data_IF_427549176471
#
_entry.id   IF_427549176471
#
_cell.length_a   1.000
_cell.length_b   1.000
_cell.length_c   1.000
_cell.angle_alpha   90.00
_cell.angle_beta   90.00
_cell.angle_gamma   90.00
#
_symmetry.space_group_name_H-M   'P 1'
#
loop_
_entity.id
_entity.type
_entity.pdbx_description
1 polymer ?
#
# COMPACT_ATOMS: atom_id res chain seq x y z
N UNK A 1 1.83 -62.40 -14.85
CA UNK A 1 2.94 -61.74 -14.03
C UNK A 1 3.39 -59.91 -14.90
N UNK A 2 3.00 -59.96 -16.13
CA UNK A 2 3.36 -58.37 -16.82
C UNK A 2 2.36 -57.88 -16.24
N UNK A 3 1.21 -57.39 -16.30
CA UNK A 3 0.19 -56.55 -16.04
C UNK A 3 0.21 -55.83 -14.46
N UNK A 4 0.86 -56.76 -13.40
CA UNK A 4 1.23 -55.82 -12.13
C UNK A 4 2.63 -55.12 -11.89
N UNK A 5 3.46 -55.16 -12.89
CA UNK A 5 4.39 -54.63 -13.32
C UNK A 5 4.18 -53.24 -13.23
N UNK A 6 3.32 -53.17 -14.48
CA UNK A 6 3.16 -51.81 -15.55
C UNK A 6 1.99 -50.74 -14.46
N UNK A 7 1.03 -51.43 -13.48
CA UNK A 7 0.07 -50.54 -12.52
C UNK A 7 1.32 -50.16 -11.27
N UNK A 8 2.08 -50.80 -11.03
CA UNK A 8 2.83 -50.56 -9.86
C UNK A 8 4.10 -49.16 -10.57
N UNK A 9 4.21 -49.45 -11.59
CA UNK A 9 4.89 -48.30 -11.90
C UNK A 9 4.39 -47.04 -12.16
N UNK A 10 3.13 -46.62 -12.92
CA UNK A 10 2.15 -45.62 -13.27
C UNK A 10 1.91 -45.15 -11.82
N UNK A 11 1.49 -46.11 -10.97
CA UNK A 11 0.60 -45.47 -9.59
C UNK A 11 2.27 -44.73 -8.89
N UNK A 12 3.59 -45.60 -9.37
CA UNK A 12 4.75 -44.52 -8.24
C UNK A 12 4.89 -43.01 -8.79
N UNK A 13 4.70 -43.15 -10.42
CA UNK A 13 5.04 -41.74 -11.26
C UNK A 13 3.68 -40.76 -10.82
N UNK A 14 2.65 -41.21 -10.73
CA UNK A 14 1.56 -40.48 -10.47
C UNK A 14 1.54 -39.48 -9.02
N UNK A 15 1.63 -40.71 -8.23
CA UNK A 15 2.66 -40.02 -6.56
C UNK A 15 3.65 -39.35 -6.49
N UNK A 16 5.03 -39.24 -7.54
CA UNK A 16 5.59 -38.72 -7.48
C UNK A 16 5.71 -37.28 -7.86
N UNK A 17 4.97 -37.17 -9.05
CA UNK A 17 4.44 -36.28 -9.52
C UNK A 17 3.58 -35.33 -8.95
N UNK A 18 2.62 -35.76 -8.18
CA UNK A 18 2.05 -34.96 -7.20
C UNK A 18 2.59 -34.41 -6.00
N UNK A 19 3.61 -35.49 -5.45
CA UNK A 19 4.61 -34.68 -4.41
C UNK A 19 5.32 -33.74 -4.99
N UNK A 20 6.16 -33.47 -6.27
CA UNK A 20 6.61 -32.94 -6.91
C UNK A 20 5.88 -31.61 -7.17
N UNK A 21 4.70 -31.23 -7.50
CA UNK A 21 3.51 -30.21 -7.78
C UNK A 21 3.24 -29.58 -6.76
N UNK A 22 2.86 -30.76 -5.41
CA UNK A 22 3.02 -29.55 -3.95
C UNK A 22 4.46 -29.40 -3.52
N UNK A 23 5.40 -29.88 -3.54
CA UNK A 23 6.72 -28.93 -3.11
C UNK A 23 6.94 -27.89 -3.70
N UNK A 24 6.82 -28.07 -5.16
CA UNK A 24 6.83 -26.55 -5.79
C UNK A 24 5.96 -25.36 -5.20
N UNK A 25 4.79 -25.74 -5.35
CA UNK A 25 3.78 -24.78 -4.90
C UNK A 25 4.41 -24.45 -3.24
N UNK A 26 4.93 -24.92 -2.03
CA UNK A 26 5.76 -24.85 -0.77
C UNK A 26 6.78 -24.22 -1.08
N UNK A 27 8.04 -24.20 -1.86
CA UNK A 27 8.91 -24.09 -2.12
C UNK A 27 9.10 -22.59 -2.44
N UNK A 28 7.89 -22.20 -3.16
CA UNK A 28 7.84 -20.73 -4.00
C UNK A 28 6.88 -19.33 -2.25
N UNK A 29 6.34 -20.25 -1.78
CA UNK A 29 5.76 -19.36 -1.03
C UNK A 29 6.66 -19.26 0.77
N UNK A 30 7.93 -20.26 0.81
CA UNK A 30 8.76 -20.47 1.54
C UNK A 30 9.57 -19.35 0.86
N UNK A 31 10.16 -19.07 -0.25
CA UNK A 31 11.16 -18.09 -0.98
C UNK A 31 10.01 -16.69 -0.83
N UNK A 32 8.91 -16.62 -0.46
CA UNK A 32 7.99 -15.39 -1.02
C UNK A 32 8.01 -14.72 0.62
N UNK A 33 8.29 -15.88 1.46
CA UNK A 33 8.65 -15.34 3.42
C UNK A 33 10.03 -14.73 3.45
N UNK A 34 10.52 -15.76 2.74
CA UNK A 34 12.17 -15.01 3.00
C UNK A 34 12.73 -13.88 2.22
N UNK A 35 12.08 -13.57 1.02
CA UNK A 35 12.42 -12.40 0.30
C UNK A 35 11.33 -11.01 0.93
N UNK A 36 10.54 -11.19 2.02
CA UNK A 36 9.74 -10.08 2.86
C UNK A 36 10.90 -8.95 3.59
N UNK A 37 11.74 -8.30 2.51
CA UNK A 37 12.63 -7.74 3.44
C UNK A 37 12.41 -7.02 4.40
N UNK A 38 10.97 -6.53 3.93
CA UNK A 38 10.31 -4.76 5.14
C UNK A 38 9.74 -5.54 6.24
N UNK A 39 9.53 -6.85 6.47
CA UNK A 39 9.80 -7.03 8.46
C UNK A 39 10.85 -7.43 8.66
N UNK A 40 11.83 -7.81 8.11
CA UNK A 40 13.15 -7.76 8.79
C UNK A 40 13.81 -6.19 9.49
N UNK A 41 13.78 -5.95 8.01
CA UNK A 41 14.11 -3.99 8.38
C UNK A 41 13.31 -3.19 9.30
N UNK A 42 11.51 -3.54 9.61
CA UNK A 42 11.10 -3.38 10.74
C UNK A 42 11.38 -4.19 12.36
N UNK A 43 11.99 -5.30 12.38
CA UNK A 43 12.20 -6.20 13.26
C UNK A 43 11.04 -6.67 13.60
N UNK A 44 9.92 -7.06 12.72
CA UNK A 44 8.86 -7.28 12.95
C UNK A 44 8.78 -8.52 14.10
N UNK A 45 9.37 -9.24 14.23
CA UNK A 45 8.79 -10.39 15.04
C UNK A 45 9.07 -9.74 16.99
N UNK A 46 10.05 -8.74 16.86
CA UNK A 46 9.72 -7.54 17.92
C UNK A 46 8.68 -6.53 18.11
N UNK A 47 8.22 -6.03 17.10
CA UNK A 47 7.05 -5.28 16.99
C UNK A 47 5.75 -6.22 17.47
N UNK A 48 5.69 -7.26 17.16
CA UNK A 48 4.28 -8.16 17.09
C UNK A 48 4.25 -8.28 18.98
N UNK A 49 5.36 -8.33 19.65
CA UNK A 49 5.23 -8.15 21.03
C UNK A 49 4.58 -7.16 21.89
N UNK A 50 4.91 -6.02 21.04
CA UNK A 50 4.12 -4.57 21.46
C UNK A 50 2.63 -4.74 21.06
N UNK A 51 2.41 -4.80 19.48
CA UNK A 51 1.61 -4.88 18.92
C UNK A 51 1.02 -5.49 17.88
N UNK A 52 0.23 -5.76 17.50
CA UNK A 52 -0.24 -6.75 16.05
C UNK A 52 -1.23 -6.19 14.86
N UNK A 53 -1.80 -5.36 15.35
CA UNK A 53 -2.90 -4.69 14.56
C UNK A 53 -4.24 -5.05 15.36
N UNK A 54 -4.64 -5.73 16.27
CA UNK A 54 -5.48 -6.26 17.02
C UNK A 54 -6.85 -5.43 17.54
N UNK A 55 -7.47 -5.70 17.14
CA UNK A 55 -8.99 -4.43 17.25
C UNK A 55 -9.00 -3.45 16.23
N UNK A 56 -7.84 -3.50 15.55
CA UNK A 56 -7.97 -2.12 14.60
C UNK A 56 -8.89 -2.73 13.27
N UNK A 57 -9.13 -2.10 12.61
CA UNK A 57 -9.84 -1.92 11.03
C UNK A 57 -9.29 -0.77 10.30
N UNK A 58 -8.76 -1.66 9.05
CA UNK A 58 -7.88 -0.91 7.92
C UNK A 58 -8.87 -1.32 6.93
N UNK A 59 -9.60 -0.11 6.43
CA UNK A 59 -10.01 0.05 5.09
C UNK A 59 -9.39 0.36 4.12
N UNK A 60 -9.08 -1.13 2.99
CA UNK A 60 -8.39 -0.66 1.59
C UNK A 60 -9.29 -0.19 1.01
N UNK A 61 -9.43 1.18 0.30
CA UNK A 61 -9.64 1.79 -0.97
C UNK A 61 -8.98 1.09 -2.35
N UNK A 62 -9.56 0.29 -2.85
CA UNK A 62 -8.66 -0.02 -4.02
C UNK A 62 -9.69 -1.12 -5.01
N UNK A 63 -9.06 -0.88 -6.31
CA UNK A 63 -9.68 -2.01 -7.54
C UNK A 63 -10.51 -3.15 -7.52
N UNK A 64 -10.37 -3.69 -6.18
CA UNK A 64 -10.65 -4.95 -6.12
C UNK A 64 -10.08 -6.28 -5.46
N UNK A 65 -10.62 -6.95 -4.72
CA UNK A 65 -9.83 -8.04 -3.57
C UNK A 65 -9.97 -9.63 -4.29
N UNK A 66 -9.34 -10.06 -3.94
CA UNK A 66 -9.89 -11.99 -3.38
C UNK A 66 -9.38 -12.14 -2.15
N UNK A 67 -10.29 -12.24 -2.01
CA UNK A 67 -10.91 -12.60 0.13
C UNK A 67 -10.45 -13.89 0.27
N UNK A 68 -10.15 -14.96 -0.72
CA UNK A 68 -9.95 -16.33 -0.37
C UNK A 68 -8.41 -16.56 -0.68
N UNK A 69 -7.82 -15.68 -1.07
CA UNK A 69 -6.32 -15.84 -1.39
C UNK A 69 -5.80 -16.03 0.23
N UNK A 70 -5.00 -17.85 0.16
CA UNK A 70 -4.64 -18.58 1.31
C UNK A 70 -3.64 -17.69 2.47
N UNK A 71 -3.20 -16.77 2.06
CA UNK A 71 -2.81 -15.70 3.20
C UNK A 71 -3.47 -14.25 3.81
N UNK A 72 -4.92 -14.50 3.49
CA UNK A 72 -5.63 -13.38 3.75
C UNK A 72 -7.23 -14.33 4.27
N UNK A 73 -7.37 -15.57 4.21
CA UNK A 73 -8.60 -15.99 4.33
C UNK A 73 -8.83 -15.83 6.11
N UNK A 74 -10.19 -14.99 5.91
CA UNK A 74 -11.12 -14.87 7.37
C UNK A 74 -10.10 -13.40 8.18
N UNK A 75 -9.21 -12.53 7.32
CA UNK A 75 -9.34 -11.24 7.43
C UNK A 75 -10.24 -10.35 7.06
N UNK A 76 -10.59 -10.34 6.21
CA UNK A 76 -11.70 -9.39 5.28
C UNK A 76 -13.08 -9.13 6.14
N UNK A 77 -13.26 -8.37 6.48
CA UNK A 77 -14.97 -7.47 7.41
C UNK A 77 -15.96 -7.49 6.02
N UNK A 78 -16.96 -7.74 5.94
CA UNK A 78 -18.16 -7.34 4.80
C UNK A 78 -17.83 -6.20 4.41
N UNK A 79 -17.25 -6.27 2.89
CA UNK A 79 -17.13 -4.74 2.32
C UNK A 79 -18.85 -4.66 1.77
N UNK A 80 -19.36 -2.89 0.63
CA UNK A 80 -20.02 -2.54 0.47
C UNK A 80 -20.29 -3.39 -1.03
N UNK A 81 -21.51 -3.45 -1.01
CA UNK A 81 -22.03 -4.11 -2.13
C UNK A 81 -22.13 -2.95 -2.97
N UNK A 82 -21.59 -1.77 -3.97
CA UNK A 82 -21.76 -0.86 -4.84
C UNK A 82 -22.02 -1.07 -6.11
N UNK A 83 -22.92 -2.53 -6.21
CA UNK A 83 -22.82 -3.06 -7.94
C UNK A 83 -22.60 -3.72 -8.51
N UNK A 84 -22.87 -4.84 -8.95
CA UNK A 84 -21.86 -5.79 -9.93
C UNK A 84 -20.98 -5.07 -11.42
N UNK A 85 -21.70 -4.29 -11.67
CA UNK A 85 -21.15 -3.16 -12.66
C UNK A 85 -19.68 -2.88 -12.82
N UNK A 86 -18.87 -2.96 -11.59
CA UNK A 86 -17.61 -2.61 -11.38
C UNK A 86 -16.50 -3.64 -11.75
N UNK A 87 -16.65 -4.62 -12.12
CA UNK A 87 -16.17 -6.09 -12.63
C UNK A 87 -15.62 -5.52 -14.03
N UNK A 88 -16.78 -5.21 -15.15
CA UNK A 88 -16.37 -5.07 -16.15
C UNK A 88 -15.95 -3.62 -16.61
N UNK A 89 -16.01 -2.20 -15.99
CA UNK A 89 -15.82 -1.54 -16.02
C UNK A 89 -14.31 -1.35 -15.37
N UNK A 90 -13.90 -1.94 -14.18
CA UNK A 90 -12.64 -1.74 -13.81
C UNK A 90 -11.47 -2.67 -14.40
N UNK A 91 -11.85 -3.49 -15.38
CA UNK A 91 -11.10 -4.03 -16.13
C UNK A 91 -10.90 -4.02 -17.69
N UNK A 92 -11.53 -2.64 -17.58
CA UNK A 92 -11.01 -1.75 -18.78
C UNK A 92 -9.78 -0.45 -18.70
N UNK A 93 -9.21 -0.08 -17.24
CA UNK A 93 -8.39 0.74 -16.96
C UNK A 93 -7.09 -0.04 -16.64
N UNK A 94 -7.35 -1.44 -16.40
CA UNK A 94 -6.10 -2.54 -16.05
C UNK A 94 -5.44 -2.59 -17.31
N UNK A 95 -4.11 -2.16 -17.65
CA UNK A 95 -3.24 -2.57 -18.79
C UNK A 95 -2.46 -4.41 -18.52
N UNK A 96 -2.52 -4.84 -19.71
CA UNK A 96 -1.88 -5.97 -19.32
C UNK A 96 -1.89 -7.29 -18.65
N UNK A 97 -3.76 -7.47 -18.81
CA UNK A 97 -4.53 -8.65 -18.21
C UNK A 97 -4.03 -8.79 -16.75
N UNK A 98 -3.68 -7.88 -16.27
CA UNK A 98 -4.45 -8.32 -14.77
C UNK A 98 -5.86 -8.13 -14.68
N UNK A 99 -5.37 -8.69 -13.05
CA UNK A 99 -6.89 -9.42 -12.34
C UNK A 99 -7.45 -7.96 -11.71
N UNK A 100 -8.40 -7.31 -12.19
CA UNK A 100 -8.84 -6.17 -11.21
C UNK A 100 -8.55 -6.21 -9.42
N UNK A 101 -9.07 -7.80 -8.96
CA UNK A 101 -8.31 -8.03 -7.49
C UNK A 101 -7.26 -8.24 -7.09
N UNK A 102 -6.18 -8.25 -8.45
CA UNK A 102 -4.95 -8.81 -7.76
C UNK A 102 -3.99 -7.30 -6.95
N UNK A 103 -4.43 -5.98 -7.05
CA UNK A 103 -4.05 -4.70 -5.95
C UNK A 103 -4.57 -4.69 -4.96
N UNK A 104 -5.99 -4.04 -4.73
CA UNK A 104 -6.02 -4.78 -3.40
C UNK A 104 -5.75 -5.16 -2.78
N UNK A 105 -5.39 -7.20 -3.10
CA UNK A 105 -5.44 -8.10 -2.53
C UNK A 105 -3.98 -7.75 -2.10
N UNK A 106 -2.98 -7.25 -3.08
CA UNK A 106 -1.20 -6.82 -2.09
C UNK A 106 -1.29 -5.83 -1.11
N UNK A 107 -2.02 -4.81 -1.31
CA UNK A 107 -2.28 -3.93 -0.10
C UNK A 107 -2.33 -4.33 0.99
N UNK A 108 -3.94 -6.17 0.78
CA UNK A 108 -4.25 -6.33 1.94
C UNK A 108 -3.66 -7.37 2.53
N UNK A 109 -2.91 -8.36 1.90
CA UNK A 109 -1.35 -8.42 1.84
C UNK A 109 -0.28 -7.99 3.27
N UNK A 110 0.02 -7.14 2.37
CA UNK A 110 0.82 -5.89 2.97
C UNK A 110 0.68 -5.56 4.34
N UNK A 111 -0.50 -5.19 4.31
CA UNK A 111 -1.06 -4.60 5.69
C UNK A 111 -1.77 -5.94 6.99
N UNK A 112 -1.85 -6.57 6.24
CA UNK A 112 -2.78 -7.50 7.56
C UNK A 112 -2.96 -9.09 6.88
N UNK A 113 -1.73 -9.59 5.89
CA UNK A 113 -1.53 -11.42 5.83
C UNK A 113 -1.00 -12.16 7.04
N UNK A 114 -1.71 -13.00 7.22
CA UNK A 114 -1.14 -13.91 8.18
C UNK A 114 -0.38 -14.89 7.62
N UNK A 115 -0.06 -14.84 6.34
CA UNK A 115 0.80 -16.81 5.74
C UNK A 115 -0.06 -17.47 6.18
N UNK A 116 0.72 -18.83 5.73
CA UNK A 116 -0.12 -20.43 5.46
C UNK A 116 1.45 -21.27 5.93
N UNK A 117 0.79 -22.63 5.81
CA UNK A 117 1.46 -23.49 6.35
C UNK A 117 1.94 -23.13 7.90
N UNK A 118 2.79 -24.01 8.64
CA UNK A 118 2.87 -24.57 9.69
C UNK A 118 3.39 -22.70 10.49
N UNK A 119 2.23 -22.95 11.77
CA UNK A 119 2.42 -21.51 12.41
C UNK A 119 2.25 -19.88 11.36
N UNK A 120 2.05 -20.09 10.27
CA UNK A 120 1.67 -19.24 9.31
C UNK A 120 3.00 -18.86 8.93
N UNK A 121 4.22 -19.92 8.42
CA UNK A 121 5.54 -19.72 8.32
C UNK A 121 5.93 -19.18 6.62
N UNK A 122 4.70 -19.77 5.78
CA UNK A 122 4.98 -19.69 4.54
C UNK A 122 3.86 -18.18 3.84
N UNK A 123 4.52 -17.79 2.49
CA UNK A 123 3.75 -16.84 1.98
C UNK A 123 3.83 -15.34 2.78
N UNK A 124 2.72 -14.62 2.42
CA UNK A 124 3.09 -12.87 2.61
C UNK A 124 2.53 -12.69 4.01
N UNK A 125 3.40 -12.52 5.09
CA UNK A 125 2.60 -12.00 6.15
C UNK A 125 2.99 -10.40 6.55
N UNK A 126 1.65 -9.45 6.98
CA UNK A 126 1.19 -8.21 6.80
C UNK A 126 2.36 -7.78 8.06
N UNK A 127 2.32 -6.54 8.20
CA UNK A 127 2.98 -5.88 9.53
C UNK A 127 2.08 -6.09 10.18
N UNK A 128 0.83 -5.66 10.38
CA UNK A 128 -0.23 -5.59 11.84
C UNK A 128 -0.81 -6.66 11.17
N UNK A 129 -0.53 -8.37 11.20
CA UNK A 129 -1.41 -9.90 10.92
C UNK A 129 -2.63 -9.85 11.75
N UNK A 130 -2.89 -9.35 12.71
CA UNK A 130 -4.23 -9.07 13.56
C UNK A 130 -4.76 -8.25 13.49
N UNK A 131 -4.87 -7.23 12.61
CA UNK A 131 -5.66 -6.53 12.20
C UNK A 131 -6.84 -6.67 11.30
N UNK A 132 -8.36 -6.43 10.98
CA UNK A 132 -8.93 -6.55 10.51
C UNK A 132 -8.70 -5.72 8.40
N UNK A 133 -9.21 -6.39 7.74
CA UNK A 133 -9.38 -5.13 6.25
C UNK A 133 -11.05 -5.07 6.55
N UNK A 134 -11.29 -3.97 6.07
CA UNK A 134 -12.37 -3.48 5.63
C UNK A 134 -12.21 -3.56 3.93
N UNK A 135 -12.67 -4.17 3.03
CA UNK A 135 -12.66 -4.18 1.48
C UNK A 135 -13.81 -3.52 1.03
N UNK A 136 -13.07 -2.19 0.09
CA UNK A 136 -13.87 -1.34 -0.57
C UNK A 136 -13.30 -0.89 -1.42
N UNK A 137 -14.32 -1.63 -2.79
CA UNK A 137 -13.71 -1.80 -4.60
C UNK A 137 -14.54 0.21 -4.56
N UNK A 138 -13.01 1.07 -4.64
CA UNK A 138 -13.48 2.28 -5.36
C UNK A 138 -12.45 2.40 -7.16
N UNK A 139 -14.23 2.65 -7.31
CA UNK A 139 -13.97 2.98 -9.25
C UNK A 139 -13.88 4.40 -9.34
N UNK A 140 -15.18 5.01 -8.82
CA UNK A 140 -15.18 6.42 -9.46
C UNK A 140 -15.91 7.16 -8.49
N UNK A 141 -15.93 6.55 -7.06
CA UNK A 141 -16.20 7.78 -6.24
C UNK A 141 -15.51 7.97 -4.56
N UNK A 142 -14.10 8.10 -5.15
CA UNK A 142 -13.17 7.79 -3.77
C UNK A 142 -14.33 8.82 -2.14
N UNK A 143 -14.35 9.93 -2.45
CA UNK A 143 -15.57 10.65 -1.61
C UNK A 143 -16.46 9.47 -0.81
N UNK A 144 -17.45 9.08 -1.54
CA UNK A 144 -18.43 8.12 -1.09
C UNK A 144 -17.55 6.87 -0.49
N UNK A 145 -16.82 6.28 -1.22
CA UNK A 145 -16.17 4.91 -0.37
C UNK A 145 -15.37 5.68 0.91
N UNK A 146 -14.52 6.65 0.84
CA UNK A 146 -14.22 7.07 2.52
C UNK A 146 -15.11 7.72 3.29
N UNK A 147 -16.52 7.95 2.85
CA UNK A 147 -17.22 8.20 3.67
C UNK A 147 -17.86 6.48 4.44
N UNK A 148 -18.52 5.82 3.73
CA UNK A 148 -18.82 4.65 3.59
C UNK A 148 -17.81 4.27 4.75
N UNK A 149 -16.60 3.97 4.84
CA UNK A 149 -15.57 3.17 5.49
C UNK A 149 -15.50 3.58 6.78
N UNK A 150 -15.95 5.22 7.40
CA UNK A 150 -15.72 5.53 8.04
C UNK A 150 -16.73 5.21 8.77
N UNK A 151 -18.29 5.34 8.56
CA UNK A 151 -19.27 4.93 9.03
C UNK A 151 -19.66 3.30 9.56
N UNK A 152 -18.55 2.49 8.30
CA UNK A 152 -18.30 1.21 8.90
C UNK A 152 -17.36 0.90 9.61
N UNK A 153 -16.94 1.53 10.50
CA UNK A 153 -15.78 1.16 11.55
C UNK A 153 -14.16 1.43 11.33
N UNK A 154 -13.90 1.84 10.34
CA UNK A 154 -12.53 2.09 9.64
C UNK A 154 -12.01 2.58 10.87
N UNK A 155 -11.05 2.43 11.32
CA UNK A 155 -9.84 3.35 12.15
C UNK A 155 -8.70 3.76 11.11
N UNK A 156 -8.47 3.01 10.15
CA UNK A 156 -6.99 3.98 9.32
C UNK A 156 -8.09 3.38 7.86
N UNK A 157 -7.73 4.92 6.92
CA UNK A 157 -7.78 4.03 5.74
C UNK A 157 -6.55 4.53 4.96
N UNK A 158 -6.73 3.45 4.00
CA UNK A 158 -5.28 3.11 3.06
C UNK A 158 -5.90 3.07 1.08
N UNK A 159 -5.21 4.24 1.15
CA UNK A 159 -5.76 4.71 -0.42
C UNK A 159 -4.42 4.46 -0.89
N UNK A 160 -3.67 3.79 -1.75
CA UNK A 160 -3.07 3.24 -2.74
C UNK A 160 -3.19 3.63 -4.30
N UNK A 161 -3.41 4.65 -4.45
CA UNK A 161 -3.78 4.93 -5.89
C UNK A 161 -3.34 7.03 -5.76
N UNK A 162 -3.69 7.35 -6.89
CA UNK A 162 -3.12 8.46 -7.25
C UNK A 162 -4.27 8.71 -8.33
N UNK A 163 -4.21 10.24 -8.87
CA UNK A 163 -5.33 11.06 -9.74
C UNK A 163 -5.43 12.19 -9.95
N UNK A 164 -6.22 13.07 -10.80
CA UNK A 164 -6.95 14.00 -10.57
C UNK A 164 -8.05 14.14 -9.31
N UNK A 165 -8.20 15.76 -8.72
CA UNK A 165 -8.88 15.76 -7.80
C UNK A 165 -10.49 15.37 -8.22
N UNK A 166 -11.35 14.24 -7.95
CA UNK A 166 -12.77 14.17 -8.35
C UNK A 166 -13.50 14.44 -7.03
N UNK A 167 -14.54 15.30 -7.14
CA UNK A 167 -15.85 14.72 -6.47
C UNK A 167 -15.25 15.42 -5.37
N UNK A 168 -15.88 14.80 -4.04
CA UNK A 168 -15.59 15.42 -3.00
C UNK A 168 -14.70 14.92 -2.28
N UNK A 169 -13.71 14.28 -3.27
CA UNK A 169 -12.73 13.97 -2.55
C UNK A 169 -11.82 13.70 -1.13
N UNK A 170 -11.97 15.76 -0.98
CA UNK A 170 -10.72 16.12 0.30
C UNK A 170 -12.26 16.21 1.26
N UNK A 171 -13.35 16.60 0.78
CA UNK A 171 -14.00 16.77 1.99
C UNK A 171 -14.53 15.69 2.65
N UNK A 172 -14.36 14.21 2.44
CA UNK A 172 -14.41 13.06 2.59
C UNK A 172 -13.41 12.81 3.74
N UNK A 173 -12.25 13.33 3.27
CA UNK A 173 -11.27 13.18 4.27
C UNK A 173 -11.09 13.89 5.44
N UNK A 174 -11.40 15.23 5.32
CA UNK A 174 -11.61 15.81 6.40
C UNK A 174 -13.06 15.01 7.29
N UNK A 175 -13.66 14.75 6.61
CA UNK A 175 -14.87 14.23 7.55
C UNK A 175 -14.08 12.33 7.87
N UNK A 176 -13.70 11.94 8.13
CA UNK A 176 -13.04 10.90 8.49
C UNK A 176 -11.85 11.30 9.75
N UNK A 177 -10.85 12.52 9.49
CA UNK A 177 -10.37 12.95 10.42
C UNK A 177 -10.80 13.54 11.28
N UNK A 178 -11.72 14.01 10.98
CA UNK A 178 -13.11 14.36 12.29
C UNK A 178 -13.84 13.40 13.29
N UNK A 179 -13.83 12.15 12.13
CA UNK A 179 -14.52 10.90 13.22
C UNK A 179 -13.28 10.26 13.86
N UNK A 180 -12.12 10.57 13.75
CA UNK A 180 -10.42 10.14 14.14
C UNK A 180 -9.73 8.82 12.88
N UNK A 181 -10.40 9.06 12.54
CA UNK A 181 -9.84 7.70 10.88
C UNK A 181 -8.54 8.80 10.18
N UNK A 182 -7.53 7.88 10.65
CA UNK A 182 -6.64 8.30 9.43
C UNK A 182 -6.81 7.37 8.66
N UNK A 183 -6.19 9.07 7.24
CA UNK A 183 -6.31 8.52 6.40
C UNK A 183 -4.90 8.27 5.56
N UNK A 184 -4.05 7.82 4.59
CA UNK A 184 -2.74 7.37 4.45
C UNK A 184 -2.41 7.23 2.64
N UNK A 185 -2.06 8.11 1.93
CA UNK A 185 -2.08 8.02 0.22
C UNK A 185 -0.89 8.07 -0.08
N UNK A 186 -1.14 7.12 -1.31
CA UNK A 186 0.31 6.98 -2.14
C UNK A 186 0.26 8.21 -2.96
N UNK A 187 1.97 8.79 -2.65
CA UNK A 187 2.06 10.26 -3.52
C UNK A 187 1.86 9.86 -5.04
N UNK A 188 2.22 8.69 -5.75
CA UNK A 188 2.39 8.10 -7.20
C UNK A 188 3.41 7.90 -7.86
N UNK A 189 3.94 7.42 -8.87
CA UNK A 189 5.27 6.79 -9.62
C UNK A 189 5.31 6.89 -10.81
N UNK A 190 5.46 8.61 -10.90
CA UNK A 190 5.59 9.09 -12.37
C UNK A 190 6.84 9.86 -12.58
N UNK A 191 7.57 10.00 -11.02
CA UNK A 191 8.80 11.14 -10.99
C UNK A 191 8.73 12.40 -11.42
N UNK A 192 7.55 12.86 -10.69
CA UNK A 192 7.06 14.08 -11.43
C UNK A 192 6.76 15.34 -10.00
N UNK A 193 6.64 16.33 -10.19
CA UNK A 193 6.26 17.40 -8.88
C UNK A 193 4.91 17.43 -9.11
N UNK A 194 3.81 17.14 -9.82
CA UNK A 194 2.04 17.85 -10.00
C UNK A 194 1.88 16.92 -8.53
N UNK A 195 0.93 17.90 -8.21
CA UNK A 195 -0.59 17.04 -7.58
C UNK A 195 -0.77 16.40 -7.97
N UNK A 196 -0.99 15.19 -6.83
CA UNK A 196 -2.20 14.27 -6.96
C UNK A 196 -2.91 14.05 -5.95
N UNK A 197 -3.96 13.49 -6.05
CA UNK A 197 -5.42 13.03 -5.46
C UNK A 197 -5.15 12.08 -5.18
N UNK A 198 -5.46 11.40 -3.27
CA UNK A 198 -6.36 11.62 -2.60
C UNK A 198 -5.06 12.33 -1.85
N UNK A 199 -3.99 12.40 -2.65
CA UNK A 199 -2.43 12.85 -1.19
C UNK A 199 -2.02 14.16 -0.67
N UNK A 200 -3.08 14.79 -1.66
CA UNK A 200 -2.92 16.74 -1.83
C UNK A 200 -4.17 17.14 -0.95
N UNK A 201 -4.52 16.15 -0.52
CA UNK A 201 -5.66 16.62 0.11
C UNK A 201 -5.39 17.14 1.68
N UNK A 202 -4.99 17.58 2.66
CA UNK A 202 -4.76 18.85 3.97
C UNK A 202 -5.44 17.11 4.61
N UNK A 203 -3.86 16.74 5.44
CA UNK A 203 -4.35 15.82 6.82
C UNK A 203 -4.11 14.58 6.27
N UNK A 204 -4.25 14.24 4.49
CA UNK A 204 -3.89 12.47 4.25
C UNK A 204 -2.44 13.05 4.69
N UNK A 205 -1.73 11.50 5.14
CA UNK A 205 -0.56 11.20 5.65
C UNK A 205 -0.01 10.88 3.80
N UNK A 206 1.32 11.30 3.43
CA UNK A 206 1.67 11.28 1.97
C UNK A 206 2.64 10.39 2.11
N UNK A 207 2.57 9.31 1.35
CA UNK A 207 3.93 8.14 1.49
C UNK A 207 4.53 8.06 0.30
N UNK A 208 5.92 7.96 0.35
CA UNK A 208 6.45 7.20 -0.85
C UNK A 208 7.49 6.51 -0.98
N UNK A 209 7.83 5.62 -1.92
CA UNK A 209 8.71 4.46 -1.45
C UNK A 209 9.99 4.45 -1.09
N UNK A 210 10.77 3.44 -0.30
CA UNK A 210 11.95 3.23 -0.14
C UNK A 210 12.65 2.11 -0.73
N UNK A 211 13.53 1.14 -0.94
CA UNK A 211 14.71 0.09 -1.25
C UNK A 211 15.27 -0.17 0.36
N UNK A 212 15.50 -1.64 0.58
CA UNK A 212 15.99 -1.98 1.55
C UNK A 212 17.56 -1.45 1.94
N UNK A 213 17.88 -0.53 1.36
CA UNK A 213 19.01 0.66 1.85
C UNK A 213 18.34 1.76 2.47
N UNK A 214 16.68 2.66 2.21
CA UNK A 214 16.60 3.37 2.79
C UNK A 214 16.45 4.32 1.84
N UNK A 215 16.82 4.50 0.46
CA UNK A 215 17.04 5.18 -0.59
C UNK A 215 15.33 5.27 -1.25
N UNK A 216 15.13 6.73 -0.89
CA UNK A 216 14.21 6.53 -1.90
C UNK A 216 13.68 6.66 -3.53
N UNK A 217 12.85 5.79 -4.40
CA UNK A 217 12.54 5.48 -5.32
C UNK A 217 12.46 6.92 -6.58
N UNK A 218 13.34 6.43 -7.65
CA UNK A 218 12.95 8.12 -8.07
C UNK A 218 11.76 8.00 -8.98
N UNK A 219 10.79 6.79 -9.02
CA UNK A 219 9.79 7.22 -9.63
C UNK A 219 8.84 7.66 -8.96
N UNK A 220 9.05 8.34 -7.11
CA UNK A 220 8.29 8.68 -6.35
C UNK A 220 7.82 10.44 -7.36
N UNK A 221 6.72 10.55 -6.89
CA UNK A 221 6.03 12.00 -7.18
C UNK A 221 6.91 12.73 -5.85
N UNK A 222 6.85 13.92 -6.24
CA UNK A 222 7.78 14.39 -5.14
C UNK A 222 7.13 16.35 -5.21
N UNK A 223 6.69 16.55 -3.70
CA UNK A 223 6.34 17.87 -3.82
C UNK A 223 6.21 18.19 -1.98
N UNK A 224 5.43 18.89 -2.04
CA UNK A 224 4.91 19.37 -0.46
C UNK A 224 4.20 18.09 0.17
N UNK A 225 3.49 17.60 -0.44
CA UNK A 225 2.35 16.41 -0.23
C UNK A 225 2.88 14.91 0.23
N UNK A 226 4.32 14.98 0.03
CA UNK A 226 5.08 14.00 0.96
C UNK A 226 5.87 14.42 1.95
N UNK A 227 5.08 13.18 2.77
CA UNK A 227 5.00 13.30 4.37
C UNK A 227 6.37 12.02 4.80
N UNK A 228 6.26 11.17 4.36
CA UNK A 228 6.94 10.01 4.62
C UNK A 228 7.06 9.08 3.86
N UNK A 229 8.28 8.29 3.56
CA UNK A 229 8.99 7.12 3.07
C UNK A 229 8.34 5.77 3.77
N UNK A 230 8.20 4.25 3.50
CA UNK A 230 7.92 3.34 3.69
C UNK A 230 8.90 2.31 2.46
N UNK A 231 8.79 1.20 2.94
CA UNK A 231 9.31 0.34 1.97
C UNK A 231 8.10 0.00 0.75
N UNK A 232 9.18 -0.10 -0.21
CA UNK A 232 7.93 -0.28 -2.03
C UNK A 232 8.55 -0.56 -2.78
N UNK A 233 10.15 -1.13 -2.31
CA UNK A 233 10.87 -0.95 -3.79
C UNK A 233 11.13 -2.85 -3.78
N UNK A 234 10.91 -3.73 -5.07
CA UNK A 234 11.52 -5.33 -4.55
C UNK A 234 10.29 -5.81 -3.61
N UNK A 235 8.96 -5.55 -3.12
CA UNK A 235 8.34 -5.99 -2.25
C UNK A 235 7.63 -7.03 -2.38
N UNK A 236 7.73 -8.24 -2.35
CA UNK A 236 6.85 -9.28 -2.34
C UNK A 236 5.63 -9.53 -1.92
N UNK A 237 4.70 -9.72 -2.82
CA UNK A 237 3.09 -9.15 -2.34
C UNK A 237 2.07 -10.61 -3.07
N UNK A 238 1.39 -11.10 -2.42
CA UNK A 238 -0.16 -11.62 -2.64
C UNK A 238 -0.86 -10.83 -4.03
N UNK A 239 -0.19 -11.69 -5.25
CA UNK A 239 -1.15 -10.69 -6.35
C UNK A 239 -0.84 -12.02 -7.54
N UNK A 240 -1.85 -11.69 -8.23
CA UNK A 240 -2.27 -12.77 -9.29
C UNK A 240 -3.53 -13.66 -9.26
N UNK A 241 -3.41 -14.39 -10.40
CA UNK A 241 -4.90 -15.27 -10.75
C UNK A 241 -5.70 -16.42 -9.96
N UNK A 242 -4.80 -16.52 -8.85
CA UNK A 242 -5.21 -17.55 -8.13
C UNK A 242 -5.14 -17.10 -6.66
N UNK A 243 -5.71 -17.75 -6.21
CA UNK A 243 -6.08 -17.70 -4.36
C UNK A 243 -4.11 -17.85 -3.31
N UNK A 244 -3.23 -18.66 -4.79
CA UNK A 244 -1.89 -19.09 -3.97
C UNK A 244 -1.05 -18.12 -4.96
N UNK A 245 -1.33 -17.34 -5.41
CA UNK A 245 -0.51 -16.87 -6.19
C UNK A 245 0.28 -15.28 -5.94
N UNK A 246 1.32 -15.16 -6.25
CA UNK A 246 2.65 -14.17 -5.90
C UNK A 246 3.31 -13.45 -6.68
N UNK A 247 3.44 -11.98 -6.31
CA UNK A 247 4.30 -11.23 -7.41
C UNK A 247 5.66 -10.83 -6.16
N UNK A 248 6.94 -11.72 -7.09
CA UNK A 248 8.12 -11.87 -6.20
C UNK A 248 8.90 -10.00 -6.13
N UNK A 249 8.18 -9.40 -6.93
CA UNK A 249 8.73 -7.74 -6.82
C UNK A 249 7.77 -7.43 -7.45
N UNK A 250 7.03 -6.24 -6.56
CA UNK A 250 6.36 -5.07 -6.86
C UNK A 250 7.28 -3.60 -6.49
N UNK A 251 7.04 -3.22 -7.32
CA UNK A 251 7.64 -1.82 -6.91
C UNK A 251 6.06 -0.59 -6.89
N UNK A 252 6.72 0.69 -5.98
CA UNK A 252 5.31 1.65 -5.94
C UNK A 252 5.71 1.82 -4.99
N UNK A 253 5.01 3.64 -4.77
CA UNK A 253 4.76 4.66 -3.53
C UNK A 253 3.00 3.75 -2.92
N UNK A 254 2.54 2.38 -3.83
CA UNK A 254 1.03 1.95 -2.95
C UNK A 254 1.42 0.79 -2.01
N UNK A 255 2.54 0.03 -2.54
CA UNK A 255 2.95 -0.83 -1.20
C UNK A 255 4.07 -0.11 0.11
N UNK A 256 4.52 0.69 -0.46
CA UNK A 256 4.37 1.97 0.78
C UNK A 256 3.74 2.39 1.53
N UNK A 257 2.84 3.04 1.41
CA UNK A 257 1.39 3.45 1.39
C UNK A 257 0.55 2.39 2.16
N UNK A 258 0.44 0.84 1.99
CA UNK A 258 0.33 0.09 2.77
C UNK A 258 1.13 -0.16 3.85
N UNK A 259 2.13 -0.17 4.09
CA UNK A 259 3.18 -0.57 4.99
C UNK A 259 3.05 0.78 6.12
N UNK A 260 2.70 1.86 5.65
CA UNK A 260 2.31 2.78 6.77
C UNK A 260 1.21 2.80 6.80
N UNK A 261 0.09 2.45 6.22
CA UNK A 261 -1.37 2.29 6.82
C UNK A 261 -1.29 1.21 7.82
N UNK A 262 -0.45 0.24 7.63
CA UNK A 262 -0.08 -0.87 8.67
C UNK A 262 0.55 -0.18 9.95
N UNK A 263 1.77 0.38 9.73
CA UNK A 263 2.24 1.36 10.99
C UNK A 263 1.62 1.86 11.92
N UNK A 264 0.34 2.81 11.23
CA UNK A 264 -0.38 3.57 11.72
C UNK A 264 -1.18 2.67 12.90
N UNK A 265 -1.91 0.98 12.17
CA UNK A 265 -2.80 0.08 12.82
C UNK A 265 -2.07 -0.49 13.84
N UNK A 266 -1.16 -0.56 14.17
CA UNK A 266 -0.07 -1.16 15.77
C UNK A 266 -0.13 0.06 16.12
N UNK A 267 -0.09 1.41 16.16
CA UNK A 267 -0.05 2.32 16.43
C UNK A 267 -1.01 3.13 17.05
N UNK A 268 -2.15 2.98 16.57
CA UNK A 268 -3.11 2.83 17.00
C UNK A 268 -4.08 1.87 18.11
N UNK A 269 -3.87 1.19 17.75
CA UNK A 269 -4.09 -0.32 18.51
C UNK A 269 -3.38 0.03 20.22
N UNK A 270 -2.02 0.79 19.81
CA UNK A 270 -1.35 0.99 21.07
C UNK A 270 -1.26 2.20 22.09
N UNK A 271 -2.28 3.03 21.10
CA UNK A 271 -2.53 4.81 21.49
C UNK A 271 -4.06 4.74 20.69
N UNK A 272 -5.12 4.06 21.87
CA UNK A 272 -6.42 4.39 20.90
C UNK A 272 -6.54 5.99 21.19
N UNK A 273 -6.64 6.63 21.90
CA UNK A 273 -6.97 7.77 22.39
C UNK A 273 -6.20 9.12 21.32
N UNK A 274 -5.27 8.79 20.82
CA UNK A 274 -4.70 9.80 19.83
C UNK A 274 -5.19 9.96 18.94
N UNK A 275 -5.62 11.10 18.78
CA UNK A 275 -5.88 12.00 17.15
C UNK A 275 -5.21 11.31 16.04
N UNK A 276 -6.01 11.78 14.50
CA UNK A 276 -4.69 11.10 13.68
C UNK A 276 -3.74 12.22 13.38
N UNK A 277 -3.76 13.32 13.81
CA UNK A 277 -2.86 14.39 13.73
C UNK A 277 -1.57 13.94 14.61
N UNK A 278 -1.92 13.42 15.88
CA UNK A 278 -0.92 12.96 17.17
C UNK A 278 -0.20 11.74 16.53
N UNK A 279 -0.76 10.54 15.94
CA UNK A 279 -0.74 9.32 15.47
C UNK A 279 0.61 9.27 14.36
N UNK A 280 0.03 10.37 13.62
CA UNK A 280 1.25 11.08 11.88
C UNK A 280 2.31 11.61 13.19
N UNK A 281 2.45 12.95 14.42
CA UNK A 281 3.57 12.97 14.77
C UNK A 281 4.38 11.90 15.63
N UNK A 282 4.07 11.14 15.68
CA UNK A 282 4.79 10.00 16.14
C UNK A 282 5.72 9.36 15.49
N UNK A 283 4.89 8.98 13.67
CA UNK A 283 5.52 8.54 12.84
C UNK A 283 7.31 9.68 12.43
N UNK A 284 6.54 11.01 12.04
CA UNK A 284 7.30 11.94 11.91
C UNK A 284 8.39 12.19 12.61
N UNK A 285 7.99 11.93 14.29
CA UNK A 285 9.18 12.32 15.15
C UNK A 285 10.37 11.15 15.07
N UNK A 286 9.64 10.29 14.80
CA UNK A 286 10.66 8.68 14.63
C UNK A 286 11.45 8.40 13.31
N UNK A 287 11.08 9.58 12.14
CA UNK A 287 11.16 8.93 10.92
C UNK A 287 13.19 8.80 10.69
N UNK A 288 13.46 8.28 9.93
CA UNK A 288 14.40 7.53 9.54
C UNK A 288 15.04 8.66 8.01
N UNK A 289 16.55 8.60 8.22
CA UNK A 289 17.16 9.32 6.31
C UNK A 289 18.27 8.15 6.58
N UNK A 290 18.07 7.35 5.54
CA UNK A 290 19.64 6.62 4.89
C UNK A 290 20.58 7.81 5.30
N UNK A 291 22.14 7.01 5.60
CA UNK A 291 23.10 7.53 6.26
C UNK A 291 23.51 8.86 4.97
N UNK A 292 23.57 8.75 3.52
CA UNK A 292 24.26 9.41 2.78
C UNK A 292 22.84 10.88 2.31
N UNK A 293 22.03 10.56 3.01
CA UNK A 293 20.85 11.88 2.95
C UNK A 293 20.94 12.61 4.30
N UNK A 294 21.36 11.76 5.48
CA UNK A 294 21.77 12.44 6.89
C UNK A 294 23.23 12.90 6.86
N UNK A 295 23.98 12.80 5.58
CA UNK A 295 25.21 13.46 5.10
C UNK A 295 24.85 14.81 4.26
N UNK A 296 23.80 15.07 3.94
CA UNK A 296 23.10 15.98 2.36
C UNK A 296 22.73 17.52 3.81
N UNK A 297 22.25 17.08 5.26
CA UNK A 297 22.09 18.11 5.77
C UNK A 297 20.39 18.98 5.92
N UNK A 298 19.55 17.64 4.82
CA UNK A 298 18.33 18.03 4.11
C UNK A 298 17.43 18.77 4.96
N UNK A 299 17.12 19.96 5.16
CA UNK A 299 15.67 20.50 5.57
C UNK A 299 14.08 19.44 5.74
N UNK A 300 13.89 19.26 6.45
CA UNK A 300 12.74 18.55 6.79
C UNK A 300 11.67 19.42 6.72
N UNK A 301 10.64 19.08 6.58
CA UNK A 301 10.33 18.01 5.64
C UNK A 301 10.95 18.46 4.25
N UNK A 302 11.09 17.30 3.64
CA UNK A 302 11.85 17.54 1.99
C UNK A 302 11.33 16.79 0.48
N UNK A 303 11.09 17.68 -0.76
CA UNK A 303 10.23 17.42 -1.14
C UNK A 303 10.38 15.76 -1.74
N UNK A 304 11.36 15.31 -2.03
CA UNK A 304 11.38 13.74 -2.20
C UNK A 304 11.46 12.99 -1.03
N UNK A 305 11.64 13.52 0.15
CA UNK A 305 12.00 12.47 1.66
C UNK A 305 11.25 11.98 2.63
N UNK A 306 10.23 13.77 2.61
CA UNK A 306 9.36 14.09 3.86
C UNK A 306 10.10 14.39 4.52
N UNK A 307 9.34 13.40 5.71
CA UNK A 307 10.79 13.75 7.10
C UNK A 307 11.02 12.37 7.15
N UNK A 308 11.21 11.31 6.25
CA UNK A 308 12.20 10.21 6.36
C UNK A 308 10.99 8.78 6.21
N UNK A 309 11.69 8.10 6.29
CA UNK A 309 11.35 6.40 6.23
C UNK A 309 10.74 5.94 7.56
N UNK A 310 9.56 5.78 7.80
CA UNK A 310 8.80 5.22 8.92
C UNK A 310 9.54 4.17 9.79
N UNK A 311 9.85 4.18 10.62
CA UNK A 311 10.64 3.32 11.57
C UNK A 311 9.25 2.83 12.92
N UNK A 312 8.08 1.86 12.48
CA UNK A 312 7.22 1.56 13.23
C UNK A 312 7.67 0.91 14.95
N UNK A 313 9.16 0.76 15.24
CA UNK A 313 9.37 0.15 16.33
C UNK A 313 9.72 0.90 17.43
N UNK A 314 10.76 2.27 17.09
CA UNK A 314 10.83 3.64 18.11
C UNK A 314 9.52 4.86 17.74
N UNK A 315 8.44 4.33 17.08
CA UNK A 315 6.99 5.16 17.13
C UNK A 315 6.31 4.50 18.21
N UNK A 316 5.93 2.97 18.68
CA UNK A 316 5.95 2.49 19.56
C UNK A 316 6.06 2.81 20.86
N UNK A 317 7.84 2.87 20.81
CA UNK A 317 8.15 2.63 22.14
C UNK A 317 8.94 3.84 23.09
N UNK A 318 8.99 4.29 22.15
CA UNK A 318 9.83 6.14 22.43
C UNK A 318 8.80 6.57 23.17
N UNK A 319 9.45 7.35 23.99
CA UNK A 319 8.36 8.35 24.76
C UNK A 319 8.09 9.66 23.85
N UNK A 320 7.19 10.53 23.35
CA UNK A 320 7.13 10.96 22.66
C UNK A 320 5.63 11.93 23.35
N UNK A 321 5.90 12.76 23.58
CA UNK A 321 4.67 13.83 23.65
C UNK A 321 3.60 13.83 22.56
N UNK A 322 2.40 13.90 22.69
CA UNK A 322 1.48 14.05 21.96
C UNK A 322 1.42 15.07 20.77
N UNK A 323 1.58 16.32 21.50
CA UNK A 323 1.51 17.52 21.05
C UNK A 323 0.26 17.89 20.51
N UNK A 324 -0.10 19.20 19.68
CA UNK A 324 -1.54 19.44 19.51
C UNK A 324 -2.32 18.42 18.34
N UNK A 325 -3.79 18.21 18.72
CA UNK A 325 -4.40 17.57 18.28
C UNK A 325 -4.03 16.84 16.65
N UNK A 326 -4.06 18.57 15.56
CA UNK A 326 -3.65 18.54 14.67
C UNK A 326 -2.33 17.63 14.13
N UNK A 327 -1.65 17.77 15.08
CA UNK A 327 0.16 17.26 14.86
C UNK A 327 0.54 17.67 13.63
N UNK A 328 1.80 17.01 13.21
CA UNK A 328 2.42 18.15 12.20
C UNK A 328 2.16 18.63 10.32
N UNK A 329 1.31 17.67 10.28
CA UNK A 329 0.43 17.68 8.56
C UNK A 329 -0.12 19.23 8.46
N UNK A 330 -0.38 19.87 7.22
CA UNK A 330 -1.12 20.46 6.87
C UNK A 330 -2.97 19.98 7.24
N UNK A 331 -3.70 20.47 8.30
CA UNK A 331 -4.51 20.35 8.49
C UNK A 331 -5.85 20.76 7.60
N UNK A 332 -6.90 20.76 8.02
CA UNK A 332 -8.14 21.55 7.18
C UNK A 332 -8.14 22.98 8.27
N UNK A 333 -8.74 24.31 7.75
CA UNK A 333 -8.85 25.15 8.45
C UNK A 333 -10.14 24.64 9.02
N UNK A 334 -10.50 24.92 10.43
CA UNK A 334 -11.72 25.12 10.58
C UNK A 334 -12.90 25.56 10.67
N UNK A 335 -12.41 26.94 10.22
CA UNK A 335 -13.33 28.04 9.39
C UNK A 335 -14.21 27.31 7.95
N UNK A 336 -13.19 26.46 6.92
CA UNK A 336 -13.86 25.84 6.23
C UNK A 336 -14.70 25.00 5.98
N UNK A 337 -15.01 24.34 7.69
CA UNK A 337 -15.14 23.22 7.54
C UNK A 337 -16.85 23.32 8.42
N UNK A 338 -17.24 25.00 8.71
CA UNK A 338 -18.62 25.36 8.92
C UNK A 338 -19.44 25.53 7.47
N UNK A 339 -19.05 25.53 6.77
CA UNK A 339 -19.96 25.86 5.39
C UNK A 339 -20.28 24.53 4.56
N UNK A 340 -19.75 23.29 5.34
CA UNK A 340 -19.92 22.09 5.16
C UNK A 340 -21.28 21.14 5.53
N UNK A 341 -22.08 22.64 6.32
CA UNK A 341 -22.95 21.74 7.33
C UNK A 341 -24.63 21.00 5.60
N UNK A 342 -24.28 19.62 5.84
CA UNK A 342 -26.00 19.06 5.52
C UNK A 342 -26.42 19.56 4.28
N UNK A 343 -25.91 19.00 3.07
CA UNK A 343 -26.66 19.00 1.87
C UNK A 343 -26.91 16.82 1.86
N UNK A 344 -28.20 16.62 2.47
CA UNK A 344 -28.60 15.72 2.47
C UNK A 344 -28.48 14.64 0.82
N UNK A 345 -28.05 13.41 1.39
CA UNK A 345 -27.82 12.89 -0.07
C UNK A 345 -28.66 12.58 -0.85
N UNK A 346 -28.72 13.19 -1.95
CA UNK A 346 -29.74 12.97 -3.11
C UNK A 346 -29.10 11.60 -4.16
N UNK A 347 -30.08 10.81 -4.35
CA UNK A 347 -29.38 9.57 -4.97
C UNK A 347 -29.53 9.43 -6.91
N UNK A 348 -29.67 10.54 -7.17
CA UNK A 348 -30.08 10.66 -8.50
C UNK A 348 -29.56 12.19 -9.31
N UNK A 349 -28.57 12.62 -9.61
CA UNK A 349 -28.58 13.49 -10.85
C UNK A 349 -28.41 12.91 -12.25
N UNK A 350 -29.45 13.69 -13.11
CA UNK A 350 -29.60 13.06 -14.10
C UNK A 350 -28.61 13.19 -15.39
N UNK A 351 -28.16 12.45 -16.05
CA UNK A 351 -26.95 12.65 -16.96
C UNK A 351 -27.84 13.49 -18.31
N UNK A 352 -26.79 14.72 -18.05
CA UNK A 352 -26.97 15.88 -19.61
C UNK A 352 -25.45 15.71 -20.12
N UNK A 353 -25.45 14.86 -21.19
CA UNK A 353 -24.18 14.69 -21.73
C UNK A 353 -23.46 16.11 -22.72
N UNK A 354 -22.59 15.94 -23.33
CA UNK A 354 -21.69 16.40 -24.60
C UNK A 354 -20.66 16.12 -24.78
N UNK A 355 -20.52 15.61 -26.07
CA UNK A 355 -19.11 15.26 -26.80
C UNK A 355 -18.02 16.00 -26.81
N UNK A 356 -16.42 16.29 -26.40
CA UNK A 356 -15.73 16.86 -27.12
C UNK A 356 -14.26 15.55 -27.42
N UNK A 357 -14.51 15.27 -28.60
CA UNK A 357 -13.16 14.65 -29.49
C UNK A 357 -12.19 15.51 -29.50
N UNK A 358 -10.93 15.19 -29.13
CA UNK A 358 -9.95 16.25 -29.65
C UNK A 358 -8.49 14.99 -30.21
N UNK A 359 -8.59 14.64 -31.04
CA UNK A 359 -7.20 14.11 -32.05
C UNK A 359 -6.38 15.13 -32.10
N UNK A 360 -4.77 14.26 -31.88
CA UNK A 360 -3.68 14.87 -32.30
C UNK A 360 -2.48 13.33 -31.69
N UNK A 361 -1.91 13.54 -32.69
CA UNK A 361 -1.44 13.68 -33.99
C UNK A 361 0.06 13.52 -33.49
N UNK A 362 0.79 13.04 -34.00
CA UNK A 362 2.23 13.31 -34.48
C UNK A 362 3.60 12.19 -33.81
N UNK A 363 3.85 11.58 -34.31
CA UNK A 363 5.25 11.12 -35.32
C UNK A 363 6.45 11.73 -34.58
N UNK A 364 7.28 11.41 -33.97
CA UNK A 364 8.61 11.85 -34.28
C UNK A 364 9.83 12.07 -32.65
N UNK A 365 10.15 10.88 -32.06
CA UNK A 365 11.45 10.79 -32.23
C UNK A 365 12.06 9.41 -31.21
N UNK A 366 12.21 8.73 -32.15
CA UNK A 366 12.70 8.00 -32.50
C UNK A 366 14.05 7.26 -31.84
N UNK A 367 15.24 8.69 -31.80
CA UNK A 367 16.64 8.56 -31.68
C UNK A 367 17.17 8.47 -30.59
N UNK A 368 16.54 9.44 -29.53
CA UNK A 368 17.02 9.70 -28.33
C UNK A 368 16.91 8.76 -27.23
N UNK A 369 15.77 7.56 -27.28
CA UNK A 369 15.33 6.97 -26.63
C UNK A 369 16.59 5.72 -26.62
N UNK A 370 17.50 5.21 -27.65
CA UNK A 370 18.30 4.29 -27.56
C UNK A 370 19.82 4.64 -26.96
N UNK A 371 19.95 5.98 -26.94
CA UNK A 371 20.93 6.57 -26.04
C UNK A 371 20.98 6.28 -24.27
N UNK A 372 20.04 6.86 -24.16
CA UNK A 372 19.67 6.86 -22.41
C UNK A 372 19.23 5.43 -22.08
N UNK A 373 19.11 4.71 -23.28
CA UNK A 373 18.80 2.85 -21.76
C UNK A 373 20.72 2.48 -22.01
N UNK A 374 21.28 2.81 -22.89
CA UNK A 374 22.67 2.37 -23.21
C UNK A 374 23.45 2.83 -21.02
N UNK A 375 23.16 4.59 -21.28
CA UNK A 375 23.83 5.27 -20.11
C UNK A 375 23.00 4.60 -19.03
N UNK A 376 21.49 4.20 -18.68
CA UNK A 376 20.91 3.70 -17.48
C UNK A 376 21.59 1.99 -17.44
N UNK A 377 21.58 1.12 -18.37
CA UNK A 377 22.52 -0.08 -18.28
C UNK A 377 24.15 0.04 -17.58
N UNK A 378 24.77 1.06 -17.98
CA UNK A 378 25.93 1.27 -17.35
C UNK A 378 25.69 1.62 -16.12
N UNK A 379 25.24 2.28 -15.82
CA UNK A 379 25.14 3.33 -14.53
C UNK A 379 24.45 2.02 -13.57
N UNK A 380 23.72 0.98 -13.70
CA UNK A 380 22.68 0.45 -13.24
C UNK A 380 23.78 -0.80 -12.97
N UNK A 381 25.06 -1.44 -13.76
CA UNK A 381 25.90 -2.26 -13.48
C UNK A 381 26.82 -1.74 -12.58
N UNK A 382 27.24 -1.16 -12.66
CA UNK A 382 28.09 0.07 -11.61
C UNK A 382 27.52 -0.68 -10.19
N UNK A 383 26.27 -0.08 -9.84
CA UNK A 383 25.85 0.08 -8.77
C UNK A 383 25.50 -1.10 -8.19
N UNK A 384 25.37 -2.49 -9.37
CA UNK A 384 25.15 -3.56 -8.75
C UNK A 384 26.49 -4.20 -7.62
N UNK A 385 27.77 -3.64 -8.01
CA UNK A 385 28.97 -4.75 -7.31
C UNK A 385 29.08 -3.89 -6.50
N UNK A 386 28.59 -2.98 -5.17
CA UNK A 386 28.96 -2.53 -3.81
C UNK A 386 27.93 -3.03 -2.94
N UNK A 387 28.65 -3.38 -2.08
CA UNK A 387 27.41 -4.29 -0.78
C UNK A 387 27.31 -2.67 0.01
N UNK A 388 26.40 -2.50 0.22
CA UNK A 388 25.40 -1.14 0.80
C UNK A 388 25.22 -1.89 2.48
N UNK A 389 25.37 -1.02 3.50
CA UNK A 389 24.79 -1.41 5.09
C UNK A 389 23.38 -1.39 4.75
N UNK A 390 22.16 -2.15 5.57
CA UNK A 390 21.55 -1.90 5.20
C UNK A 390 21.07 -0.75 6.38
N UNK A 391 20.05 0.14 6.31
CA UNK A 391 19.47 1.76 6.91
C UNK A 391 18.87 1.66 7.99
N UNK A 392 18.10 0.03 8.25
CA UNK A 392 17.13 0.36 9.14
C UNK A 392 17.44 -0.75 10.47
N UNK A 393 18.04 0.05 11.35
CA UNK A 393 18.30 -0.12 12.67
C UNK A 393 17.74 0.42 14.08
#
# INVERSE_FOLDING_TARGET
MRVTRTLRATAGAALTGALLLAASGSASADQVRKDLWPLEAFGAQQLWKDATGKGVTVAVLDSGFRETHQDLTGQFLPGPDFGKATEAEGAKHLSGGQDIRDHGTAMAGIIAGHGHGPNGSQGVKGLAPDAKILPVPEYKNSGQATRWAVDHGADVINMSYGGDLAGDTCESIQYALKKGVVVVAAVGNDGWSQKSYPVGCKGAIGVGSVDQYGEASDDNNYNSDMDLLAPGVKVPVAMGKSDSAYRTSADGSSAATAYASAAVALLKQKFPDLTPGQLANRLVKTAGLAQAEKDKHLKLPDAHYGYGFIQPGPALRRHIEAGPAQGPLPMPDDKASQNATDKGFDPDPPMGGKKAIMLYGGIGLGVLVVAGIIIAVVVSVRRRNNPRPQAWG
#
